data_IF_475187129948
#
_entry.id   IF_475187129948
#
_cell.length_a   1.000
_cell.length_b   1.000
_cell.length_c   1.000
_cell.angle_alpha   90.00
_cell.angle_beta   90.00
_cell.angle_gamma   90.00
#
_symmetry.space_group_name_H-M   'P 1'
#
loop_
_entity.id
_entity.type
_entity.pdbx_description
1 polymer ?
#
# COMPACT_ATOMS: atom_id res chain seq x y z
N UNK A 1 -0.73 -4.70 12.30
CA UNK A 1 -0.64 -5.07 10.59
C UNK A 1 -0.76 -3.61 9.71
N UNK A 2 0.08 -3.35 8.42
CA UNK A 2 -0.35 -2.79 8.07
C UNK A 2 -0.90 -2.76 6.78
N UNK A 3 -2.08 -2.26 7.08
CA UNK A 3 -3.96 -2.44 6.09
C UNK A 3 -3.97 -1.49 5.23
N UNK A 4 -4.56 -1.73 4.06
CA UNK A 4 -4.42 -0.91 2.55
C UNK A 4 -4.37 0.70 3.10
N UNK A 5 -5.63 1.28 4.21
CA UNK A 5 -6.35 2.11 4.70
C UNK A 5 -4.88 3.18 5.13
N UNK A 6 -4.04 2.23 6.06
CA UNK A 6 -3.36 3.19 6.60
C UNK A 6 -1.78 3.34 5.67
N UNK A 7 -1.78 2.42 4.50
CA UNK A 7 -0.64 3.20 3.50
C UNK A 7 -1.10 4.08 2.14
N UNK A 8 -2.84 4.06 2.08
CA UNK A 8 -3.51 5.68 1.23
C UNK A 8 -2.79 6.73 2.30
N UNK A 9 -3.62 6.25 3.73
CA UNK A 9 -3.10 7.87 3.84
C UNK A 9 -1.76 7.87 4.36
N UNK A 10 -0.73 7.55 4.30
CA UNK A 10 0.56 8.04 4.31
C UNK A 10 1.15 8.18 2.97
N UNK A 11 0.28 7.52 2.36
CA UNK A 11 0.51 7.90 0.66
C UNK A 11 -0.07 9.62 0.16
N UNK A 12 -1.10 9.90 0.81
CA UNK A 12 -2.02 11.04 0.81
C UNK A 12 -1.12 12.08 1.76
N UNK A 13 -0.44 11.81 2.71
CA UNK A 13 0.20 12.87 3.49
C UNK A 13 1.13 13.20 3.17
N UNK A 14 2.11 12.26 1.90
CA UNK A 14 3.29 12.41 1.29
C UNK A 14 3.17 13.40 0.21
N UNK A 15 1.78 13.21 -0.84
CA UNK A 15 1.34 13.55 -1.86
C UNK A 15 1.50 14.97 -1.09
N UNK A 16 0.79 15.58 0.29
CA UNK A 16 0.23 16.74 0.28
C UNK A 16 1.71 17.97 0.46
N UNK A 17 2.77 16.61 0.97
CA UNK A 17 3.98 17.61 1.68
C UNK A 17 5.01 18.14 0.42
N UNK A 18 4.74 17.33 -0.35
CA UNK A 18 5.94 16.39 -1.29
C UNK A 18 5.60 16.45 -3.09
N UNK A 19 4.39 16.34 -3.02
CA UNK A 19 3.80 15.73 -4.74
C UNK A 19 3.66 14.19 -4.10
N UNK A 20 3.33 13.79 -5.45
CA UNK A 20 3.49 12.67 -5.67
C UNK A 20 4.67 11.69 -6.78
N UNK A 21 5.50 11.25 -6.55
CA UNK A 21 6.59 10.85 -7.93
C UNK A 21 5.85 9.74 -8.32
N UNK A 22 6.67 9.38 -9.71
CA UNK A 22 5.94 8.14 -9.93
C UNK A 22 6.86 6.94 -9.51
N UNK A 23 8.02 6.68 -8.83
CA UNK A 23 8.47 5.74 -7.89
C UNK A 23 7.82 6.05 -6.51
N UNK A 24 6.92 6.59 -6.07
CA UNK A 24 6.08 6.54 -4.80
C UNK A 24 5.04 6.08 -5.54
N UNK A 25 4.26 5.81 -6.48
CA UNK A 25 3.35 5.95 -7.22
C UNK A 25 3.68 4.32 -7.32
N UNK A 26 4.91 3.94 -7.86
CA UNK A 26 5.14 2.51 -7.92
C UNK A 26 5.54 1.53 -6.71
N UNK A 27 5.97 1.97 -5.66
CA UNK A 27 5.89 1.69 -3.95
C UNK A 27 4.42 0.94 -3.86
N UNK A 28 3.99 1.90 -4.03
CA UNK A 28 2.45 1.84 -3.65
C UNK A 28 2.11 0.62 -3.74
N UNK A 29 1.53 0.58 -5.36
CA UNK A 29 1.68 0.29 -5.83
C UNK A 29 2.13 -1.82 -5.52
N UNK A 30 3.24 -1.57 -5.32
CA UNK A 30 3.49 -3.16 -4.82
C UNK A 30 3.11 -3.34 -3.77
N UNK A 31 3.45 -2.38 -2.45
CA UNK A 31 3.11 -2.52 -0.80
C UNK A 31 1.30 -2.82 -1.22
N UNK A 32 0.63 -2.15 -1.92
CA UNK A 32 -0.71 -2.92 -2.07
C UNK A 32 -0.82 -4.68 -2.63
N UNK A 33 -0.08 -4.80 -3.65
CA UNK A 33 0.14 -5.89 -3.89
C UNK A 33 0.55 -7.19 -3.00
N UNK A 34 1.42 -6.56 -2.01
CA UNK A 34 1.98 -7.86 -1.18
C UNK A 34 0.88 -7.55 -0.17
N UNK A 35 0.17 -6.66 0.10
CA UNK A 35 -1.16 -6.54 1.50
C UNK A 35 -2.00 -7.67 0.79
N UNK A 36 -2.48 -7.28 -0.77
CA UNK A 36 -3.66 -8.59 -1.19
C UNK A 36 -2.73 -9.73 -1.13
N UNK A 37 -1.85 -10.10 -1.40
CA UNK A 37 -1.53 -11.51 -1.70
C UNK A 37 -1.14 -12.15 -0.07
N UNK A 38 -0.98 -11.42 0.99
CA UNK A 38 -0.99 -11.63 2.81
C UNK A 38 -2.07 -12.00 2.67
N UNK A 39 -3.47 -11.47 2.66
CA UNK A 39 -4.91 -11.42 2.53
C UNK A 39 -4.98 -12.84 1.94
N UNK A 40 -4.76 -12.96 0.87
CA UNK A 40 -5.20 -13.93 -0.10
C UNK A 40 -4.79 -15.10 0.69
N UNK A 41 -3.44 -15.29 1.25
CA UNK A 41 -2.68 -16.37 1.47
C UNK A 41 -3.11 -16.97 3.00
N UNK A 42 -3.69 -15.87 3.22
CA UNK A 42 -4.26 -16.36 4.98
C UNK A 42 -5.82 -16.70 4.71
N UNK A 43 -6.72 -16.35 3.38
CA UNK A 43 -7.61 -16.71 3.28
C UNK A 43 -8.03 -18.75 2.70
N UNK A 44 -6.67 -18.81 2.33
CA UNK A 44 -6.57 -20.12 1.64
C UNK A 44 -5.77 -21.45 2.74
N UNK A 45 -5.54 -20.38 3.68
CA UNK A 45 -5.23 -21.59 4.58
C UNK A 45 -6.06 -21.91 5.77
N UNK A 46 -7.12 -21.24 5.28
CA UNK A 46 -8.38 -21.61 6.60
C UNK A 46 -9.41 -22.52 5.75
#
# INVERSE_FOLDING_TARGET
>A
MMTEKKLYKRLMAYKKKHGVTQEIYQHYLWAVKVIRQQLDAKAKNQ
#
